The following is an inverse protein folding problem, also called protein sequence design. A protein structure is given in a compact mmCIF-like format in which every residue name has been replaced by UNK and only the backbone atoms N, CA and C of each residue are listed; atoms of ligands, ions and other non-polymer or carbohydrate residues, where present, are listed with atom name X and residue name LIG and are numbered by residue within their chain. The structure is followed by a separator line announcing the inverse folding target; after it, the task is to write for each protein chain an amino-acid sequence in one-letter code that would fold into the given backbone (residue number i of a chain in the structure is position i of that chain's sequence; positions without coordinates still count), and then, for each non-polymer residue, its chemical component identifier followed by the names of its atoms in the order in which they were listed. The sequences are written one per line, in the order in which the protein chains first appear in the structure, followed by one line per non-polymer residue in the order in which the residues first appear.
data_IF_231732836267
#
_entry.id   IF_231732836267
#
_cell.length_a   1.000
_cell.length_b   1.000
_cell.length_c   1.000
_cell.angle_alpha   90.00
_cell.angle_beta   90.00
_cell.angle_gamma   90.00
#
_symmetry.space_group_name_H-M   'P 1'
#
loop_
_entity.id
_entity.type
_entity.pdbx_description
1 polymer ?
#
# COMPACT_ATOMS: atom_id res chain seq x y z
N UNK A 1 -29.38 -31.71 29.12
CA UNK A 1 -28.36 -32.31 28.29
C UNK A 1 -28.23 -31.70 27.26
N UNK A 2 -27.44 -29.86 27.01
CA UNK A 2 -26.31 -29.23 26.62
C UNK A 2 -26.10 -29.96 25.22
N UNK A 3 -24.86 -29.35 24.25
CA UNK A 3 -24.79 -28.33 24.03
C UNK A 3 -25.02 -27.65 22.70
N UNK A 4 -25.77 -26.56 22.68
CA UNK A 4 -25.26 -25.25 21.62
C UNK A 4 -24.13 -24.55 21.82
N UNK A 5 -23.92 -24.61 20.89
CA UNK A 5 -22.40 -23.23 20.59
C UNK A 5 -22.07 -23.21 19.36
N UNK A 6 -22.48 -21.93 18.35
CA UNK A 6 -21.94 -20.80 18.76
C UNK A 6 -21.13 -20.32 17.38
N UNK A 7 -20.86 -19.21 16.98
CA UNK A 7 -20.90 -18.79 15.64
C UNK A 7 -18.98 -18.97 15.79
N UNK A 8 -18.99 -19.52 14.65
CA UNK A 8 -17.74 -18.54 13.59
C UNK A 8 -17.95 -18.78 11.91
N UNK A 9 -18.86 -18.18 11.93
CA UNK A 9 -18.81 -17.88 10.41
C UNK A 9 -17.89 -16.16 10.85
N UNK A 10 -16.53 -16.27 10.76
CA UNK A 10 -15.70 -15.44 10.38
C UNK A 10 -16.32 -15.05 8.86
N UNK A 11 -17.17 -14.14 9.12
CA UNK A 11 -17.12 -13.21 7.80
C UNK A 11 -16.02 -13.18 7.10
N UNK A 12 -15.18 -13.34 6.45
CA UNK A 12 -14.70 -13.63 5.10
C UNK A 12 -15.40 -12.84 4.29
N UNK A 13 -15.59 -11.57 4.29
CA UNK A 13 -16.08 -9.97 3.73
C UNK A 13 -15.25 -10.40 2.67
N UNK A 14 -15.85 -10.93 1.53
CA UNK A 14 -15.10 -10.93 0.02
C UNK A 14 -14.66 -9.89 -0.14
N UNK A 15 -13.49 -9.77 -0.28
CA UNK A 15 -12.54 -8.73 -0.62
C UNK A 15 -13.02 -8.14 -2.00
N UNK A 16 -13.49 -7.40 -2.24
CA UNK A 16 -14.22 -6.80 -3.57
C UNK A 16 -13.20 -6.64 -4.57
N UNK A 17 -13.56 -7.16 -5.68
CA UNK A 17 -12.42 -6.91 -7.00
C UNK A 17 -12.09 -5.59 -7.17
N UNK A 18 -12.73 -4.56 -6.53
CA UNK A 18 -11.87 -3.47 -6.30
C UNK A 18 -10.81 -3.22 -5.26
N UNK A 19 -11.05 -3.35 -4.20
CA UNK A 19 -10.31 -3.70 -3.34
C UNK A 19 -9.12 -4.53 -3.64
N UNK A 20 -9.12 -5.77 -4.15
CA UNK A 20 -8.38 -6.34 -4.69
C UNK A 20 -7.14 -5.51 -5.74
N UNK A 21 -7.83 -4.95 -6.60
CA UNK A 21 -7.23 -4.37 -7.84
C UNK A 21 -6.22 -2.89 -6.96
N UNK A 22 -6.92 -2.81 -5.65
CA UNK A 22 -6.44 -1.41 -4.74
C UNK A 22 -5.54 -1.89 -4.35
N UNK A 23 -5.11 -2.56 -3.78
CA UNK A 23 -4.27 -3.64 -3.22
C UNK A 23 -2.89 -4.07 -3.65
N UNK A 24 -3.04 -4.51 -4.99
CA UNK A 24 -2.23 -4.55 -6.11
C UNK A 24 -2.03 -3.55 -6.60
N UNK A 25 -2.21 -2.43 -6.52
CA UNK A 25 -1.47 -1.14 -7.08
C UNK A 25 -0.64 -1.06 -5.64
N UNK A 26 -0.93 -0.87 -4.75
CA UNK A 26 -0.43 -0.39 -3.78
C UNK A 26 1.01 -1.11 -3.10
N UNK A 27 0.52 -2.79 -3.30
CA UNK A 27 1.74 -3.31 -3.72
C UNK A 27 2.92 -3.09 -4.61
N UNK A 28 2.25 -2.82 -5.55
CA UNK A 28 3.53 -2.52 -6.68
C UNK A 28 4.24 -1.16 -6.65
N UNK A 29 3.56 -0.22 -6.01
CA UNK A 29 3.67 1.19 -5.55
C UNK A 29 5.03 0.93 -3.82
N UNK A 30 4.79 -0.10 -3.04
CA UNK A 30 5.73 -0.47 -2.29
C UNK A 30 7.25 -0.80 -2.28
N UNK A 31 6.91 -1.82 -3.56
CA UNK A 31 7.85 -2.11 -4.44
C UNK A 31 9.33 -1.45 -4.62
N UNK A 32 8.42 -0.29 -5.42
CA UNK A 32 9.21 0.78 -5.51
C UNK A 32 9.72 1.68 -4.87
N UNK A 33 8.95 2.21 -3.60
CA UNK A 33 9.04 3.05 -2.75
C UNK A 33 10.68 2.02 -1.87
N UNK A 34 10.47 0.99 -1.77
CA UNK A 34 11.74 -0.07 -1.20
C UNK A 34 12.72 0.15 -1.89
N UNK A 35 12.54 0.01 -3.45
CA UNK A 35 13.78 -0.14 -4.65
C UNK A 35 14.42 1.60 -4.11
N UNK A 36 13.77 2.76 -4.51
CA UNK A 36 14.41 3.99 -4.06
C UNK A 36 15.28 4.24 -2.85
N UNK A 37 14.37 3.56 -2.08
CA UNK A 37 14.88 3.85 -0.16
C UNK A 37 16.53 2.67 -0.52
N UNK A 38 16.64 1.56 -1.10
CA UNK A 38 17.76 0.63 -0.05
C UNK A 38 18.40 0.56 -1.94
N UNK A 39 17.88 0.92 -3.12
CA UNK A 39 19.10 0.31 -4.24
C UNK A 39 20.33 1.58 -4.51
N UNK A 40 20.17 2.94 -4.09
CA UNK A 40 21.53 3.38 -3.81
C UNK A 40 22.34 3.01 -2.91
N UNK A 41 22.19 2.54 -1.72
CA UNK A 41 22.24 2.23 -0.73
C UNK A 41 23.58 0.90 -0.95
N UNK A 42 23.77 0.29 -1.82
CA UNK A 42 23.72 -1.20 -1.40
C UNK A 42 24.58 -1.50 -3.54
N UNK A 43 24.33 -0.18 -3.75
CA UNK A 43 25.14 -0.33 -5.11
C UNK A 43 26.54 -0.94 -5.38
N UNK A 44 27.68 -0.20 -4.13
CA UNK A 44 28.64 0.14 -3.85
C UNK A 44 29.02 -1.49 -2.77
N UNK A 45 28.22 -1.97 -2.42
CA UNK A 45 28.40 -3.01 -1.46
C UNK A 45 28.78 -4.34 -1.78
N UNK A 46 27.75 -4.54 -2.91
CA UNK A 46 27.51 -5.98 -3.19
C UNK A 46 27.76 -5.99 -4.82
N UNK A 47 27.50 -4.98 -5.72
CA UNK A 47 27.31 -5.25 -7.22
C UNK A 47 25.91 -5.55 -7.47
N UNK A 48 24.94 -6.33 -6.77
CA UNK A 48 23.72 -6.74 -7.06
C UNK A 48 22.89 -6.47 -5.94
N UNK A 49 22.88 -5.23 -6.32
CA UNK A 49 21.66 -3.94 -5.52
C UNK A 49 20.35 -4.64 -5.48
N UNK A 50 19.92 -5.35 -6.70
CA UNK A 50 18.68 -5.42 -6.53
C UNK A 50 18.26 -6.98 -5.83
N UNK A 51 19.45 -7.96 -5.53
CA UNK A 51 18.80 -9.34 -4.94
C UNK A 51 18.50 -8.59 -3.47
N UNK A 52 19.64 -7.89 -2.74
CA UNK A 52 19.05 -6.91 -1.42
C UNK A 52 17.38 -6.60 -1.46
N UNK A 53 17.17 -5.93 -2.61
CA UNK A 53 15.74 -5.18 -2.33
C UNK A 53 14.59 -6.23 -2.97
N UNK A 54 14.95 -7.58 -3.09
CA UNK A 54 14.20 -8.54 -3.41
C UNK A 54 14.08 -9.05 -1.96
N UNK A 55 15.36 -9.23 -1.31
CA UNK A 55 15.15 -10.19 0.18
C UNK A 55 14.03 -8.83 1.23
N UNK A 56 14.69 -7.70 1.05
CA UNK A 56 14.22 -6.98 2.08
C UNK A 56 12.93 -6.27 1.62
N UNK A 57 12.43 -6.82 0.29
CA UNK A 57 10.60 -6.93 -0.02
C UNK A 57 9.97 -7.91 0.12
N UNK A 58 10.90 -9.31 0.55
CA UNK A 58 10.21 -10.30 0.44
C UNK A 58 9.40 -10.85 -0.75
N UNK A 59 10.40 -10.05 -1.75
CA UNK A 59 9.32 -10.16 -3.17
C UNK A 59 9.19 -11.48 -3.63
N UNK A 60 8.36 -11.83 -4.59
CA UNK A 60 7.60 -13.06 -5.09
C UNK A 60 8.06 -12.99 -6.46
N UNK A 61 8.27 -13.97 -7.06
CA UNK A 61 8.91 -14.03 -8.61
C UNK A 61 8.49 -13.49 -9.47
N UNK A 62 7.24 -13.40 -9.28
CA UNK A 62 6.51 -11.72 -10.43
C UNK A 62 6.97 -10.51 -10.23
N UNK A 63 6.57 -10.26 -8.73
CA UNK A 63 7.18 -9.10 -8.33
C UNK A 63 8.65 -8.86 -8.68
N UNK A 64 10.04 -10.09 -8.45
CA UNK A 64 11.07 -9.37 -8.72
C UNK A 64 11.58 -9.55 -10.44
N UNK A 65 10.53 -9.98 -11.36
CA UNK A 65 9.95 -10.17 -12.65
C UNK A 65 9.74 -8.40 -12.84
N UNK A 66 8.86 -7.87 -12.49
CA UNK A 66 8.58 -6.31 -12.67
C UNK A 66 9.90 -5.76 -12.01
N UNK A 67 9.80 -5.65 -10.95
CA UNK A 67 11.23 -5.28 -10.11
C UNK A 67 12.83 -4.78 -11.87
N UNK A 68 12.91 -6.11 -11.89
CA UNK A 68 13.80 -5.89 -13.18
C UNK A 68 13.22 -5.53 -14.20
N UNK A 69 12.34 -5.40 -14.77
CA UNK A 69 11.72 -4.83 -16.09
C UNK A 69 11.62 -3.06 -15.66
N UNK A 70 11.35 -2.41 -14.74
CA UNK A 70 11.30 -1.10 -14.13
C UNK A 70 12.22 -0.72 -14.43
N UNK A 71 13.48 -1.39 -13.81
CA UNK A 71 14.88 -1.06 -13.84
C UNK A 71 15.62 -0.61 -14.93
N UNK A 72 14.91 -2.06 -15.95
CA UNK A 72 15.83 -2.21 -17.29
C UNK A 72 15.46 -0.87 -18.06
N UNK A 73 13.85 -0.55 -17.92
CA UNK A 73 13.58 0.77 -18.57
C UNK A 73 13.62 2.23 -18.14
N UNK A 74 13.74 2.50 -16.54
CA UNK A 74 14.35 3.60 -16.03
C UNK A 74 15.67 3.86 -15.42
N UNK A 75 16.14 2.89 -15.45
CA UNK A 75 17.18 2.89 -14.65
C UNK A 75 17.80 2.55 -12.83
N UNK A 76 18.17 2.05 -12.64
CA UNK A 76 18.82 2.53 -11.18
C UNK A 76 18.69 3.57 -10.40
N UNK A 77 17.62 3.56 -9.34
CA UNK A 77 17.78 4.90 -8.67
C UNK A 77 19.10 5.13 -8.09
N UNK A 78 19.74 6.09 -8.04
CA UNK A 78 20.86 7.14 -8.12
C UNK A 78 21.05 7.77 -6.62
N UNK A 79 19.88 8.53 -6.36
CA UNK A 79 19.97 9.15 -4.86
C UNK A 79 18.81 8.46 -4.14
N UNK A 80 19.21 8.59 -2.55
CA UNK A 80 18.46 7.95 -1.71
C UNK A 80 17.36 8.81 -1.34
N UNK A 81 16.08 8.21 -1.63
CA UNK A 81 14.95 8.46 -1.65
C UNK A 81 14.46 9.32 -0.29
N UNK A 82 13.34 9.55 -0.09
CA UNK A 82 13.22 10.20 1.42
C UNK A 82 13.36 9.10 2.59
N UNK A 83 13.75 10.12 3.70
CA UNK A 83 13.86 9.18 4.55
C UNK A 83 12.57 8.60 5.62
N UNK A 84 13.07 7.72 6.45
CA UNK A 84 11.23 7.13 6.85
C UNK A 84 10.44 7.79 7.78
N UNK A 85 11.38 9.36 8.43
CA UNK A 85 10.00 10.27 8.94
C UNK A 85 9.54 11.23 8.01
N UNK A 86 10.37 11.35 6.74
CA UNK A 86 9.28 12.17 5.95
C UNK A 86 8.10 11.69 5.12
N UNK A 87 8.29 10.03 4.77
CA UNK A 87 7.68 9.02 4.73
C UNK A 87 6.58 9.10 5.08
N UNK A 88 6.80 9.09 6.70
CA UNK A 88 5.57 8.67 7.61
C UNK A 88 4.70 9.96 7.73
N UNK A 89 5.15 11.04 8.12
CA UNK A 89 4.81 12.89 7.74
C UNK A 89 4.15 12.74 6.23
N UNK A 90 4.35 11.94 5.46
CA UNK A 90 3.71 12.26 4.00
C UNK A 90 1.85 11.55 4.06
N UNK A 91 2.53 9.70 4.61
CA UNK A 91 1.50 9.37 5.22
C UNK A 91 0.39 9.98 5.92
N UNK A 92 0.94 10.89 6.89
CA UNK A 92 -0.11 11.64 7.83
C UNK A 92 -0.40 12.53 7.20
N UNK A 93 -0.07 13.46 6.30
CA UNK A 93 -0.74 14.57 5.66
C UNK A 93 -1.91 13.85 4.56
N UNK A 94 -1.36 12.61 3.94
CA UNK A 94 -2.69 11.95 2.96
C UNK A 94 -3.55 11.60 3.66
N UNK A 95 -3.68 11.30 4.85
CA UNK A 95 -4.88 10.37 5.77
C UNK A 95 -5.33 12.02 6.24
N UNK A 96 -5.24 12.90 7.12
CA UNK A 96 -5.47 14.01 7.02
C UNK A 96 -6.62 14.62 5.57
N UNK A 97 -5.64 14.26 4.60
CA UNK A 97 -6.51 15.35 3.08
C UNK A 97 -7.50 14.42 2.74
N UNK A 98 -7.63 13.42 3.30
CA UNK A 98 -8.36 11.92 3.09
C UNK A 98 -9.81 12.42 3.82
N UNK A 99 -9.54 12.59 4.88
CA UNK A 99 -10.68 13.02 5.72
C UNK A 99 -11.52 14.44 5.47
N UNK A 100 -10.57 15.46 4.65
CA UNK A 100 -10.64 16.51 4.26
C UNK A 100 -11.84 16.63 2.70
N UNK A 101 -11.28 15.54 1.64
CA UNK A 101 -11.94 14.87 0.75
C UNK A 101 -13.27 14.37 1.07
N UNK A 102 -13.36 13.42 1.75
CA UNK A 102 -14.50 12.96 2.14
C UNK A 102 -15.76 13.74 2.50
N UNK A 103 -15.14 14.71 3.40
CA UNK A 103 -16.24 15.71 4.07
C UNK A 103 -16.70 16.16 2.81
N UNK A 104 -15.98 16.63 1.99
CA UNK A 104 -16.38 17.48 0.61
C UNK A 104 -17.27 16.67 -0.40
N UNK A 105 -17.36 14.94 -0.30
CA UNK A 105 -18.36 14.28 -0.58
C UNK A 105 -17.42 13.93 -2.08
N UNK A 106 -15.80 13.83 -2.25
CA UNK A 106 -15.33 13.31 -2.93
C UNK A 106 -14.91 11.89 -2.42
N UNK A 107 -15.39 10.81 -2.55
CA UNK A 107 -15.46 9.97 -2.24
C UNK A 107 -14.22 8.91 -2.69
N UNK A 108 -13.98 9.24 -3.86
CA UNK A 108 -12.93 8.54 -4.93
C UNK A 108 -11.56 9.39 -4.84
N UNK A 109 -11.30 10.42 -4.38
CA UNK A 109 -9.96 11.29 -4.31
C UNK A 109 -9.73 10.48 -2.67
N UNK A 110 -11.20 10.35 -1.61
CA UNK A 110 -10.57 10.55 -0.19
C UNK A 110 -10.12 9.01 -0.31
N UNK A 111 -10.42 8.07 -1.24
CA UNK A 111 -10.06 6.35 -1.09
C UNK A 111 -8.56 6.53 -1.88
N UNK A 112 -7.67 7.22 -2.90
CA UNK A 112 -6.83 7.32 -3.41
C UNK A 112 -5.66 7.85 -1.96
N UNK A 113 -6.33 8.43 -1.16
CA UNK A 113 -5.62 9.37 -0.66
C UNK A 113 -5.11 8.60 1.03
N UNK A 114 -6.39 7.40 1.21
CA UNK A 114 -6.05 6.15 1.84
C UNK A 114 -4.86 5.70 1.50
N UNK A 115 -5.10 4.65 0.22
CA UNK A 115 -3.87 4.41 -0.16
C UNK A 115 -2.68 4.76 -0.25
N UNK A 116 -2.59 6.06 -0.02
CA UNK A 116 -1.77 6.58 -0.12
C UNK A 116 -0.70 6.75 1.61
N UNK A 117 -1.78 6.39 2.71
CA UNK A 117 -1.61 6.74 3.40
C UNK A 117 -0.79 5.49 4.42
N UNK A 118 -1.61 4.27 3.86
CA UNK A 118 -1.61 2.99 3.30
C UNK A 118 -0.16 3.06 3.48
N UNK A 119 -0.08 3.46 2.23
CA UNK A 119 1.53 2.77 1.39
C UNK A 119 2.68 3.75 2.17
N UNK A 120 2.51 4.95 3.07
CA UNK A 120 3.96 5.35 3.62
C UNK A 120 3.76 5.23 5.25
N UNK A 121 2.64 4.28 5.65
CA UNK A 121 2.81 3.33 6.79
C UNK A 121 1.79 4.23 8.39
N UNK A 122 1.11 5.09 7.36
CA UNK A 122 0.02 5.56 8.27
C UNK A 122 -1.11 5.43 9.18
N UNK A 123 -1.56 3.94 8.41
CA UNK A 123 -2.28 3.13 8.37
C UNK A 123 -2.21 1.79 8.59
N UNK A 124 -3.01 1.22 9.04
CA UNK A 124 -2.43 -0.61 8.91
C UNK A 124 -3.51 -0.98 8.32
N UNK A 125 -2.82 -2.03 8.09
CA UNK A 125 -3.69 -2.96 6.57
C UNK A 125 -5.21 -2.87 6.59
N UNK A 126 -5.66 -3.61 8.67
CA UNK A 126 -7.13 -3.18 9.12
C UNK A 126 -7.68 -1.96 8.99
N UNK A 127 -6.92 -1.13 9.09
CA UNK A 127 -7.92 0.38 9.42
C UNK A 127 -7.89 0.92 7.96
N UNK A 128 -6.98 0.34 6.65
CA UNK A 128 -7.02 0.23 5.50
C UNK A 128 -8.41 -0.20 4.64
N UNK A 129 -8.71 -1.43 4.91
CA UNK A 129 -9.75 -2.29 4.21
C UNK A 129 -11.26 -1.28 4.64
N UNK A 130 -11.28 -1.23 6.11
CA UNK A 130 -12.31 -0.66 7.02
C UNK A 130 -12.89 1.14 6.58
N UNK A 131 -11.42 1.86 6.32
CA UNK A 131 -11.82 3.28 6.13
C UNK A 131 -12.80 3.05 4.62
N UNK A 132 -11.71 2.03 3.80
CA UNK A 132 -12.80 1.79 2.09
C UNK A 132 -14.22 1.28 2.02
N UNK A 133 -14.20 0.70 3.27
CA UNK A 133 -15.63 -0.57 2.99
C UNK A 133 -16.35 1.05 3.51
N UNK A 134 -16.12 1.72 4.40
CA UNK A 134 -16.72 2.66 4.73
C UNK A 134 -17.10 4.18 4.15
N UNK A 135 -16.31 4.78 3.18
CA UNK A 135 -15.83 5.58 2.50
C UNK A 135 -16.63 4.85 0.79
N UNK A 136 -17.10 3.50 0.79
CA UNK A 136 -17.46 3.05 -0.39
C UNK A 136 -19.33 3.05 0.20
N UNK A 137 -19.66 2.61 1.02
CA UNK A 137 -20.82 2.71 1.50
C UNK A 137 -21.42 4.02 1.70
N UNK A 138 -20.93 4.97 1.96
CA UNK A 138 -21.69 6.06 1.97
C UNK A 138 -21.60 7.09 0.76
N UNK A 139 -20.34 6.38 -0.38
CA UNK A 139 -20.93 6.95 -2.01
C UNK A 139 -22.26 5.99 -2.37
N UNK A 140 -22.51 5.16 -1.72
CA UNK A 140 -23.79 3.91 -2.58
C UNK A 140 -25.00 4.99 -1.81
N UNK A 141 -25.15 5.06 -0.48
CA UNK A 141 -26.16 6.14 -0.52
C UNK A 141 -26.09 7.69 -0.26
N UNK A 142 -24.97 8.35 -0.90
CA UNK A 142 -25.20 9.33 -1.89
C UNK A 142 -26.08 9.59 -3.05
N UNK A 143 -26.15 9.12 -3.49
CA UNK A 143 -26.32 8.50 -5.12
C UNK A 143 -28.26 7.81 -4.97
#
# INVERSE_FOLDING_TARGET
MIFGLGEDRMTAVAETDDLQKRRAELRRRELLLILERWAPAYREVAGDSLGYVFEIAGASEPEQAFLRAHVAEHGMPQVVGRTADEILEAGRRANAASSAAFLAGDFDKARDLIDDARLYGALLDTEWVKLHQFIASQAAGAR
#
